data_IF_995797785812
#
_entry.id   IF_995797785812
#
_cell.length_a   1.000
_cell.length_b   1.000
_cell.length_c   1.000
_cell.angle_alpha   90.00
_cell.angle_beta   90.00
_cell.angle_gamma   90.00
#
_symmetry.space_group_name_H-M   'P 1'
#
loop_
_entity.id
_entity.type
_entity.pdbx_description
1 polymer ?
#
# COMPACT_ATOMS: atom_id res chain seq x y z
N UNK A 1 19.31 2.25 -36.07
CA UNK A 1 18.03 2.07 -35.67
C UNK A 1 16.85 0.90 -35.89
N UNK A 2 17.21 0.48 -37.10
CA UNK A 2 16.07 -0.61 -37.77
C UNK A 2 16.94 -1.69 -36.78
N UNK A 3 17.65 -2.16 -35.92
CA UNK A 3 17.93 -3.19 -35.15
C UNK A 3 17.73 -3.42 -34.04
N UNK A 4 17.27 -2.71 -33.10
CA UNK A 4 16.36 -2.34 -31.94
C UNK A 4 14.90 -2.78 -32.38
N UNK A 5 14.49 -2.73 -33.29
CA UNK A 5 12.89 -2.91 -33.81
C UNK A 5 12.70 -4.38 -33.51
N UNK A 6 14.01 -5.27 -34.41
CA UNK A 6 13.92 -6.69 -34.71
C UNK A 6 14.23 -7.19 -33.35
N UNK A 7 14.82 -6.80 -32.06
CA UNK A 7 15.69 -7.14 -31.13
C UNK A 7 13.94 -7.77 -30.24
N UNK A 8 12.93 -7.33 -30.41
CA UNK A 8 11.77 -7.34 -29.93
C UNK A 8 11.12 -8.66 -30.14
N UNK A 9 11.23 -9.82 -29.71
CA UNK A 9 9.94 -10.64 -30.25
C UNK A 9 8.61 -10.62 -30.67
N UNK A 10 8.20 -10.72 -31.86
CA UNK A 10 6.62 -10.08 -32.59
C UNK A 10 5.64 -9.94 -31.54
N UNK A 11 5.54 -10.85 -30.59
CA UNK A 11 4.88 -11.03 -29.65
C UNK A 11 4.53 -9.93 -28.69
N UNK A 12 5.88 -9.14 -28.23
CA UNK A 12 5.81 -8.09 -27.44
C UNK A 12 5.30 -6.55 -27.51
N UNK A 13 4.94 -6.34 -28.99
CA UNK A 13 4.75 -5.37 -30.05
C UNK A 13 3.29 -4.89 -29.52
N UNK A 14 2.37 -6.01 -29.67
CA UNK A 14 0.95 -5.43 -29.11
C UNK A 14 0.86 -5.51 -27.68
N UNK A 15 1.86 -5.36 -27.08
CA UNK A 15 1.98 -4.97 -25.02
C UNK A 15 2.77 -3.52 -25.27
N UNK A 16 3.17 -3.19 -26.37
CA UNK A 16 4.26 -1.83 -26.69
C UNK A 16 3.17 -0.72 -26.49
N UNK A 17 2.25 -1.01 -27.45
CA UNK A 17 1.51 -0.27 -28.58
C UNK A 17 -0.02 -0.29 -27.83
N UNK A 18 -0.23 -1.25 -26.83
CA UNK A 18 -1.13 -1.00 -25.90
C UNK A 18 -1.06 -0.46 -24.63
N UNK A 19 0.64 -0.52 -24.15
CA UNK A 19 0.94 0.38 -23.40
C UNK A 19 0.52 1.96 -23.69
N UNK A 20 1.06 2.31 -24.60
CA UNK A 20 1.23 3.61 -25.36
C UNK A 20 -0.47 4.16 -25.50
N UNK A 21 -1.06 3.12 -25.96
CA UNK A 21 -2.79 3.75 -26.13
C UNK A 21 -3.51 3.99 -24.61
N UNK A 22 -3.05 3.47 -23.97
CA UNK A 22 -3.51 3.31 -22.46
C UNK A 22 -3.24 5.25 -21.76
N UNK A 23 -1.99 4.85 -22.03
CA UNK A 23 -1.45 6.43 -21.69
C UNK A 23 -1.84 7.57 -22.45
N UNK A 24 -2.26 7.54 -23.50
CA UNK A 24 -3.09 8.53 -24.44
C UNK A 24 -4.10 8.82 -23.91
N UNK A 25 -4.69 7.76 -24.12
CA UNK A 25 -6.41 7.76 -23.44
C UNK A 25 -6.29 8.18 -21.81
N UNK A 26 -5.98 8.08 -20.99
CA UNK A 26 -5.55 9.10 -20.00
C UNK A 26 -5.18 10.10 -20.29
N UNK A 27 -4.25 10.87 -21.02
CA UNK A 27 -3.97 11.90 -21.17
C UNK A 27 -5.38 12.28 -22.22
N UNK A 28 -5.87 12.18 -22.94
CA UNK A 28 -6.56 12.49 -23.53
C UNK A 28 -7.89 12.89 -22.71
N UNK A 29 -8.25 11.80 -21.76
CA UNK A 29 -9.11 12.36 -20.20
C UNK A 29 -9.09 13.33 -19.58
N UNK A 30 -8.16 13.67 -19.41
CA UNK A 30 -7.60 14.67 -18.09
C UNK A 30 -7.44 16.09 -19.53
N UNK A 31 -6.93 16.22 -20.57
CA UNK A 31 -6.88 17.43 -20.99
C UNK A 31 -7.99 17.65 -21.96
N UNK A 32 -9.04 16.74 -21.72
CA UNK A 32 -10.54 17.13 -22.43
C UNK A 32 -11.23 17.95 -20.89
N UNK A 33 -11.19 16.73 -19.79
CA UNK A 33 -11.59 17.61 -18.58
C UNK A 33 -11.05 18.85 -18.47
N UNK A 34 -9.86 19.29 -18.32
CA UNK A 34 -9.05 20.04 -18.21
C UNK A 34 -9.56 21.35 -19.19
N UNK A 35 -10.27 20.89 -20.39
CA UNK A 35 -10.72 21.77 -21.24
C UNK A 35 -12.21 21.98 -20.71
N UNK A 36 -13.13 21.44 -21.05
CA UNK A 36 -13.95 21.74 -20.85
C UNK A 36 -14.65 21.92 -19.22
N UNK A 37 -14.05 21.71 -18.33
CA UNK A 37 -13.88 21.77 -16.77
C UNK A 37 -14.21 23.55 -16.60
N UNK A 38 -15.07 23.88 -16.20
CA UNK A 38 -15.28 25.28 -15.26
C UNK A 38 -13.87 25.49 -14.13
N UNK A 39 -13.05 26.23 -14.25
CA UNK A 39 -12.40 26.69 -12.96
C UNK A 39 -12.62 27.71 -12.31
N UNK A 40 -13.21 27.37 -11.32
CA UNK A 40 -13.99 28.38 -10.47
C UNK A 40 -12.59 28.55 -9.33
N UNK A 41 -12.07 29.99 -9.04
CA UNK A 41 -11.60 30.67 -8.23
C UNK A 41 -12.08 31.27 -7.35
N UNK A 42 -12.38 30.17 -6.21
CA UNK A 42 -12.72 30.79 -4.52
C UNK A 42 -11.63 31.16 -4.24
N UNK A 43 -12.01 32.05 -2.27
CA UNK A 43 -11.12 32.26 -1.72
C UNK A 43 -10.58 30.75 -1.04
N UNK A 44 -11.53 29.77 -0.62
CA UNK A 44 -11.04 28.86 -0.05
C UNK A 44 -10.70 27.83 -1.05
N UNK A 45 -11.12 27.84 -2.72
CA UNK A 45 -10.49 26.72 -3.49
C UNK A 45 -9.21 25.93 -3.42
N UNK A 46 -8.32 26.72 -2.87
CA UNK A 46 -6.79 25.96 -3.00
C UNK A 46 -6.60 25.81 -1.15
N UNK A 47 -7.47 25.90 -0.36
CA UNK A 47 -7.39 25.65 1.05
C UNK A 47 -7.59 24.17 1.11
N UNK A 48 -6.74 23.91 2.29
CA UNK A 48 -7.10 22.26 2.83
C UNK A 48 -8.54 22.30 3.30
N UNK A 49 -8.90 20.98 2.63
CA UNK A 49 -10.43 20.92 3.54
C UNK A 49 -10.20 20.35 5.36
N UNK A 50 -10.43 20.65 6.54
CA UNK A 50 -10.73 21.00 7.50
C UNK A 50 -11.96 21.14 8.27
N UNK A 51 -12.82 20.98 7.86
CA UNK A 51 -14.75 20.45 8.30
C UNK A 51 -14.97 22.10 8.61
N UNK A 52 -14.29 22.94 7.85
CA UNK A 52 -15.36 24.51 7.99
C UNK A 52 -13.75 25.27 9.04
N UNK A 53 -13.09 25.04 9.57
CA UNK A 53 -11.85 25.70 10.29
C UNK A 53 -10.61 26.03 9.65
N UNK A 54 -10.14 26.56 9.85
CA UNK A 54 -8.71 27.15 9.34
C UNK A 54 -7.15 26.26 9.84
N UNK A 55 -7.06 25.52 9.29
CA UNK A 55 -6.23 24.76 9.17
C UNK A 55 -4.67 25.13 10.02
N UNK A 56 -4.64 24.63 11.63
CA UNK A 56 -3.98 25.06 12.34
C UNK A 56 -3.21 24.08 12.89
N UNK A 57 -1.69 24.00 12.70
CA UNK A 57 -0.39 23.57 13.51
C UNK A 57 0.41 22.78 11.96
N UNK A 58 1.48 21.87 12.47
CA UNK A 58 1.97 20.54 11.36
C UNK A 58 1.97 19.61 10.50
N UNK A 59 2.03 19.15 9.79
CA UNK A 59 0.88 17.74 9.04
C UNK A 59 2.17 16.63 9.86
N UNK A 60 3.50 16.73 10.47
CA UNK A 60 4.35 16.20 11.25
C UNK A 60 3.74 15.42 12.30
N UNK A 61 2.52 14.16 11.87
CA UNK A 61 2.66 13.70 12.89
C UNK A 61 3.42 11.97 13.19
N UNK A 62 3.46 11.07 14.13
CA UNK A 62 3.98 10.36 14.38
C UNK A 62 3.15 9.31 13.93
N UNK A 63 3.81 8.70 12.67
CA UNK A 63 3.35 7.72 12.22
C UNK A 63 3.66 6.23 12.92
N UNK A 64 2.46 5.75 13.22
CA UNK A 64 2.89 3.83 14.31
C UNK A 64 4.13 3.04 13.20
N UNK A 65 4.85 2.67 14.47
CA UNK A 65 6.08 1.46 13.15
C UNK A 65 5.32 0.40 12.77
N UNK A 66 3.91 -0.14 12.91
CA UNK A 66 2.78 -0.95 12.24
C UNK A 66 3.24 -0.90 11.27
N UNK A 67 3.17 0.47 10.48
CA UNK A 67 3.08 0.65 8.71
C UNK A 67 3.96 0.23 8.15
N UNK A 68 5.19 0.53 9.04
CA UNK A 68 6.77 -0.07 8.25
C UNK A 68 6.77 -1.96 8.73
N UNK A 69 6.28 -1.93 9.42
CA UNK A 69 6.63 -3.56 9.32
C UNK A 69 5.64 -4.18 8.61
N UNK A 70 4.74 -4.00 8.33
CA UNK A 70 3.61 -4.84 6.84
C UNK A 70 4.32 -4.51 6.12
N UNK A 71 4.69 -2.89 5.48
CA UNK A 71 5.64 -2.51 4.24
C UNK A 71 6.80 -3.65 4.01
N UNK A 72 7.74 -3.73 5.41
CA UNK A 72 9.09 -4.41 5.41
C UNK A 72 8.66 -6.08 4.90
N UNK A 73 8.10 -6.53 5.49
CA UNK A 73 6.65 -8.09 5.25
C UNK A 73 6.65 -8.17 4.04
N UNK A 74 5.57 -7.32 3.67
CA UNK A 74 5.54 -7.08 1.90
C UNK A 74 6.31 -7.89 1.32
N UNK A 75 7.39 -6.54 1.25
CA UNK A 75 8.43 -6.77 0.18
C UNK A 75 9.40 -7.89 0.12
N UNK A 76 9.84 -8.57 1.31
CA UNK A 76 10.10 -10.08 1.70
C UNK A 76 9.28 -10.80 0.95
N UNK A 77 7.94 -11.03 1.70
CA UNK A 77 7.05 -11.82 0.99
C UNK A 77 6.92 -12.48 -0.45
N UNK A 78 7.10 -10.85 -0.75
CA UNK A 78 7.01 -10.71 -2.56
C UNK A 78 8.47 -11.48 -3.32
N UNK A 79 9.04 -10.98 -2.49
CA UNK A 79 10.44 -11.60 -2.56
C UNK A 79 10.50 -12.89 -2.65
N UNK A 80 10.02 -13.06 -1.38
CA UNK A 80 9.90 -15.04 -1.66
C UNK A 80 9.41 -15.96 -2.65
N UNK A 81 7.90 -15.09 -3.07
CA UNK A 81 6.85 -15.60 -4.39
C UNK A 81 7.47 -15.33 -5.46
N UNK A 82 8.28 -14.28 -5.78
CA UNK A 82 9.50 -14.81 -7.01
C UNK A 82 10.14 -15.64 -7.04
N UNK A 83 11.06 -16.21 -6.03
CA UNK A 83 11.64 -17.73 -5.85
C UNK A 83 11.11 -18.81 -6.23
N UNK A 84 9.52 -18.72 -5.80
CA UNK A 84 8.46 -20.23 -5.61
C UNK A 84 8.28 -19.87 -6.74
N UNK A 85 8.16 -18.87 -7.79
CA UNK A 85 7.77 -18.79 -8.79
C UNK A 85 9.19 -19.02 -10.19
N UNK A 86 9.88 -19.11 -9.37
CA UNK A 86 11.00 -19.07 -10.80
C UNK A 86 11.40 -20.98 -10.11
N UNK A 87 11.39 -21.75 -8.97
CA UNK A 87 11.60 -22.97 -9.05
C UNK A 87 10.26 -23.59 -9.31
N UNK A 88 8.66 -23.26 -9.33
CA UNK A 88 7.80 -23.78 -10.43
C UNK A 88 8.24 -23.81 -11.46
N UNK A 89 8.79 -23.11 -12.64
CA UNK A 89 9.08 -23.34 -13.73
C UNK A 89 9.89 -24.67 -14.38
N UNK A 90 10.67 -25.00 -13.25
CA UNK A 90 11.84 -26.05 -13.21
C UNK A 90 11.37 -27.11 -12.53
N UNK A 91 9.73 -27.08 -11.95
CA UNK A 91 9.98 -28.26 -10.87
C UNK A 91 9.96 -29.60 -11.80
N UNK A 92 9.66 -29.95 -12.55
CA UNK A 92 10.06 -31.28 -13.76
C UNK A 92 11.03 -31.56 -13.86
N UNK A 93 12.15 -30.70 -14.50
CA UNK A 93 13.41 -31.04 -14.22
C UNK A 93 14.12 -31.29 -12.65
N UNK A 94 13.70 -30.27 -11.76
CA UNK A 94 14.71 -30.65 -10.39
C UNK A 94 14.00 -31.61 -9.72
N UNK A 95 12.63 -32.69 -9.68
CA UNK A 95 12.11 -33.50 -9.32
C UNK A 95 11.88 -33.38 -8.10
N UNK A 96 12.22 -34.57 -7.23
CA UNK A 96 12.14 -34.92 -6.19
C UNK A 96 12.67 -34.16 -4.65
N UNK A 97 14.32 -33.52 -4.98
CA UNK A 97 15.05 -32.91 -4.13
C UNK A 97 14.55 -31.33 -3.91
N UNK A 98 14.09 -30.88 -5.07
CA UNK A 98 13.76 -29.35 -5.57
C UNK A 98 12.19 -29.09 -4.85
N UNK A 99 11.30 -30.30 -4.74
CA UNK A 99 10.29 -30.12 -3.98
C UNK A 99 10.15 -30.19 -2.51
N UNK A 100 11.10 -30.87 -2.18
CA UNK A 100 11.35 -30.87 -0.36
C UNK A 100 12.31 -29.12 0.11
N UNK A 101 13.17 -28.91 -1.26
CA UNK A 101 13.36 -27.62 -0.95
C UNK A 101 12.45 -26.49 -0.61
N UNK A 102 11.39 -26.75 -1.88
CA UNK A 102 10.58 -25.72 -1.80
C UNK A 102 9.18 -25.95 -0.57
N UNK A 103 9.06 -26.85 -0.24
CA UNK A 103 8.29 -27.55 0.82
C UNK A 103 8.78 -26.72 2.35
N UNK A 104 10.09 -27.09 2.57
CA UNK A 104 11.02 -26.21 3.57
C UNK A 104 11.08 -25.08 3.24
N UNK A 105 11.32 -24.22 2.41
CA UNK A 105 10.97 -22.97 1.97
C UNK A 105 9.31 -22.29 2.17
N UNK A 106 8.80 -22.72 1.97
CA UNK A 106 6.87 -22.87 2.51
C UNK A 106 6.47 -22.54 4.32
N UNK A 107 7.24 -23.55 4.21
CA UNK A 107 7.05 -23.82 6.05
C UNK A 107 7.92 -22.60 6.56
N UNK A 108 9.00 -22.53 6.37
CA UNK A 108 9.76 -20.94 6.84
C UNK A 108 9.04 -19.89 6.77
N UNK A 109 8.20 -19.84 5.70
CA UNK A 109 7.17 -18.90 5.59
C UNK A 109 5.89 -18.55 6.26
N UNK A 110 5.82 -19.96 6.46
CA UNK A 110 4.21 -19.93 7.09
C UNK A 110 4.96 -19.96 8.52
N UNK A 111 6.11 -20.35 9.30
CA UNK A 111 6.85 -19.75 10.67
C UNK A 111 7.20 -18.84 10.73
N UNK A 112 7.50 -17.62 9.72
CA UNK A 112 7.80 -16.21 9.81
C UNK A 112 6.38 -15.20 10.45
N UNK A 113 5.17 -15.64 8.99
CA UNK A 113 3.69 -15.12 9.38
C UNK A 113 3.18 -15.67 10.67
N UNK A 114 3.47 -16.84 11.03
CA UNK A 114 2.74 -17.41 12.47
C UNK A 114 3.48 -16.61 13.30
N UNK A 115 4.87 -15.99 13.22
CA UNK A 115 5.46 -14.67 14.79
C UNK A 115 4.63 -14.06 14.91
N UNK A 116 4.78 -13.24 12.92
CA UNK A 116 4.15 -11.66 13.19
C UNK A 116 3.02 -11.71 13.86
N UNK A 117 2.44 -12.81 13.29
CA UNK A 117 0.76 -13.21 13.70
C UNK A 117 0.75 -12.67 15.22
N UNK A 118 1.31 -13.65 15.78
CA UNK A 118 1.44 -13.73 17.48
C UNK A 118 2.38 -12.56 18.03
N UNK A 119 2.82 -11.74 17.30
CA UNK A 119 3.13 -10.14 17.89
C UNK A 119 2.16 -9.43 17.49
N UNK A 120 1.49 -9.49 17.47
CA UNK A 120 0.25 -8.64 16.87
C UNK A 120 0.40 -7.10 15.45
N UNK A 121 1.75 -7.50 15.62
CA UNK A 121 1.84 -6.82 14.37
C UNK A 121 0.63 -5.79 13.23
N UNK A 122 -0.36 -7.96 13.22
CA UNK A 122 -1.46 -7.25 12.33
C UNK A 122 -2.45 -6.84 13.24
N UNK A 123 -2.63 -6.27 14.39
CA UNK A 123 -3.68 -6.06 15.11
C UNK A 123 -3.98 -4.39 14.52
N UNK A 124 -4.75 -3.85 14.32
CA UNK A 124 -5.08 -2.67 13.91
C UNK A 124 -6.20 -2.28 15.11
N UNK A 125 -7.05 -2.42 15.42
CA UNK A 125 -8.13 -2.22 16.61
C UNK A 125 -7.46 -1.77 18.10
N UNK A 126 -7.09 -0.63 17.87
CA UNK A 126 -6.66 0.20 19.68
C UNK A 126 -8.19 -0.54 20.15
N UNK A 127 -7.31 -1.45 21.39
CA UNK A 127 -7.88 -1.81 22.76
C UNK A 127 -8.59 -0.77 23.24
N UNK A 128 -9.80 -0.48 23.43
CA UNK A 128 -10.93 0.56 23.63
C UNK A 128 -9.93 1.47 25.02
N UNK A 129 -9.28 2.48 24.88
CA UNK A 129 -9.04 3.33 25.99
C UNK A 129 -10.31 3.54 26.91
N UNK A 130 -10.58 3.46 27.85
CA UNK A 130 -11.41 3.73 28.45
C UNK A 130 -11.73 4.97 28.78
N UNK A 131 -13.07 6.09 28.52
CA UNK A 131 -12.96 7.37 28.76
C UNK A 131 -12.77 7.28 30.29
N UNK A 132 -11.84 8.36 30.43
CA UNK A 132 -11.59 8.64 32.23
C UNK A 132 -12.79 9.83 32.19
N UNK A 133 -14.19 9.24 32.92
CA UNK A 133 -14.99 9.94 33.35
C UNK A 133 -14.47 10.36 34.36
N UNK A 134 -14.29 11.76 34.17
CA UNK A 134 -14.16 12.94 35.16
C UNK A 134 -15.19 12.81 35.66
N UNK A 135 -15.25 12.34 37.02
CA UNK A 135 -16.44 12.88 37.72
C UNK A 135 -16.18 14.05 38.19
N UNK A 136 -16.24 14.76 37.37
CA UNK A 136 -16.81 16.49 38.28
C UNK A 136 -17.54 17.04 39.51
N UNK A 137 -16.28 16.58 40.90
CA UNK A 137 -16.79 16.38 41.98
C UNK A 137 -17.27 17.85 41.95
N UNK A 138 -18.83 17.99 41.79
CA UNK A 138 -19.24 19.14 42.63
C UNK A 138 -19.54 19.01 43.73
N UNK A 139 -18.15 18.91 44.60
CA UNK A 139 -17.76 19.42 46.26
C UNK A 139 -18.02 21.13 46.08
N UNK A 140 -18.64 21.67 46.45
CA UNK A 140 -18.16 23.31 47.04
C UNK A 140 -19.18 24.32 46.06
N UNK A 141 -20.29 23.87 47.05
CA UNK A 141 -21.42 25.26 46.43
C UNK A 141 -22.53 24.63 47.40
N UNK A 142 -22.19 24.69 48.78
CA UNK A 142 -23.01 25.07 49.93
C UNK A 142 -21.92 25.69 51.30
N UNK A 143 -22.20 27.26 51.78
CA UNK A 143 -21.67 28.54 51.81
C UNK A 143 -21.78 29.60 51.24
N UNK A 144 -22.68 30.61 51.72
CA UNK A 144 -23.34 31.06 52.88
C UNK A 144 -24.41 31.42 51.90
#
# INVERSE_FOLDING_TARGET
MTQLIVAVPPILWPLVVYFFVVIALVVTILAVSSILGERTIGRATNDIFESGIVTVGNARFRVPAKFYLIAMFFVIFDLETVYLFAWSVVVRTVGWPGYFEALAFIMMLVAALAYLWRTGALEWAPTGRRPLVVTAERRGETKQ
#
